data_IF_610912124161
#
_entry.id   IF_610912124161
#
_cell.length_a   1.000
_cell.length_b   1.000
_cell.length_c   1.000
_cell.angle_alpha   90.00
_cell.angle_beta   90.00
_cell.angle_gamma   90.00
#
_symmetry.space_group_name_H-M   'P 1'
#
loop_
_entity.id
_entity.type
_entity.pdbx_description
1 polymer ?
#
# COMPACT_ATOMS: atom_id res chain seq x y z
N UNK A 1 12.82 26.46 -13.08
CA UNK A 1 11.41 26.94 -12.75
C UNK A 1 11.66 26.97 -11.20
N UNK A 2 10.51 25.71 -11.07
CA UNK A 2 9.72 25.82 -9.41
C UNK A 2 11.12 24.98 -8.44
N UNK A 3 11.58 24.08 -8.75
CA UNK A 3 12.85 23.34 -8.46
C UNK A 3 13.97 24.35 -7.67
N UNK A 4 14.13 25.54 -8.82
CA UNK A 4 15.62 26.42 -9.06
C UNK A 4 14.88 27.35 -7.89
N UNK A 5 13.77 28.09 -8.50
CA UNK A 5 12.96 28.90 -7.10
C UNK A 5 13.04 28.47 -5.80
N UNK A 6 12.87 27.42 -5.51
CA UNK A 6 13.36 26.05 -4.49
C UNK A 6 14.29 25.92 -3.72
N UNK A 7 15.28 25.55 -4.92
CA UNK A 7 16.82 25.57 -4.20
C UNK A 7 17.19 27.19 -3.80
N UNK A 8 16.69 28.46 -4.60
CA UNK A 8 17.33 29.71 -4.23
C UNK A 8 17.01 30.11 -3.25
N UNK A 9 16.19 29.24 -2.63
CA UNK A 9 15.43 29.34 -1.03
C UNK A 9 16.15 28.57 0.00
N UNK A 10 16.81 29.27 0.64
CA UNK A 10 17.71 28.80 1.72
C UNK A 10 16.96 27.98 2.68
N UNK A 11 15.91 28.26 3.08
CA UNK A 11 15.27 27.50 4.45
C UNK A 11 14.55 26.46 3.79
N UNK A 12 13.98 26.34 2.13
CA UNK A 12 13.76 25.40 1.77
C UNK A 12 14.97 24.60 1.27
N UNK A 13 15.84 24.73 0.51
CA UNK A 13 17.05 24.35 0.23
C UNK A 13 17.89 23.42 1.32
N UNK A 14 17.88 23.99 2.34
CA UNK A 14 18.01 23.14 3.82
C UNK A 14 17.25 21.57 4.11
N UNK A 15 16.02 21.32 3.66
CA UNK A 15 15.22 20.57 3.61
C UNK A 15 15.39 19.46 2.46
N UNK A 16 15.83 19.72 1.50
CA UNK A 16 16.16 19.13 0.20
C UNK A 16 14.94 18.58 -0.21
N UNK A 17 13.96 19.40 -0.65
CA UNK A 17 12.50 18.95 -0.91
C UNK A 17 12.68 18.39 -2.31
N UNK A 18 12.15 17.43 -2.80
CA UNK A 18 12.00 16.86 -4.18
C UNK A 18 10.33 17.32 -4.54
N UNK A 19 10.75 17.73 -5.72
CA UNK A 19 9.14 17.91 -6.36
C UNK A 19 8.87 16.81 -7.47
N UNK A 20 8.08 16.12 -7.53
CA UNK A 20 7.43 14.73 -7.74
C UNK A 20 6.71 15.22 -9.19
N UNK A 21 5.90 16.22 -8.93
CA UNK A 21 4.73 16.69 -9.84
C UNK A 21 4.34 17.66 -9.67
N UNK A 22 3.95 18.62 -10.94
CA UNK A 22 3.19 19.84 -10.86
C UNK A 22 1.80 19.91 -12.11
N UNK A 23 0.71 20.21 -11.49
CA UNK A 23 -0.15 20.67 -12.49
C UNK A 23 -0.86 21.86 -12.26
N UNK A 24 -0.75 22.35 -13.02
CA UNK A 24 -1.43 23.35 -13.00
C UNK A 24 -2.49 23.63 -13.91
N UNK A 25 -3.37 24.46 -12.98
CA UNK A 25 -4.80 23.61 -13.52
C UNK A 25 -5.52 24.64 -15.05
N UNK A 26 -6.30 24.31 -15.81
CA UNK A 26 -6.56 25.13 -17.10
C UNK A 26 -6.95 26.39 -16.83
N UNK A 27 -7.96 26.71 -15.96
CA UNK A 27 -8.18 28.23 -15.57
C UNK A 27 -6.84 28.92 -15.07
N UNK A 28 -5.94 28.65 -14.95
CA UNK A 28 -4.73 29.36 -14.34
C UNK A 28 -4.95 29.59 -13.08
N UNK A 29 -5.78 29.26 -12.17
CA UNK A 29 -6.35 29.81 -10.99
C UNK A 29 -5.50 29.29 -9.96
N UNK A 30 -5.09 28.16 -9.72
CA UNK A 30 -4.31 27.16 -8.83
C UNK A 30 -3.52 26.20 -9.26
N UNK A 31 -2.27 26.45 -8.72
CA UNK A 31 -0.90 24.98 -9.08
C UNK A 31 -0.93 24.24 -7.84
N UNK A 32 -0.51 23.07 -8.43
CA UNK A 32 -0.60 22.02 -7.22
C UNK A 32 0.57 21.34 -7.52
N UNK A 33 1.55 21.64 -6.79
CA UNK A 33 2.98 20.85 -6.57
C UNK A 33 3.01 19.87 -5.45
N UNK A 34 3.30 18.25 -5.93
CA UNK A 34 4.20 17.24 -4.96
C UNK A 34 5.02 17.52 -5.11
N UNK A 35 5.03 17.07 -3.54
CA UNK A 35 6.29 16.82 -2.97
C UNK A 35 6.67 15.78 -2.50
N UNK A 36 8.19 14.95 -2.22
CA UNK A 36 8.20 13.57 -1.97
C UNK A 36 8.47 13.18 -0.34
N UNK A 37 7.46 12.76 0.11
CA UNK A 37 7.26 12.53 1.84
C UNK A 37 8.09 11.15 1.78
N UNK A 38 9.20 11.35 2.54
CA UNK A 38 10.44 10.30 3.19
C UNK A 38 9.86 9.82 4.04
N UNK A 39 9.30 10.28 5.22
CA UNK A 39 8.52 10.03 6.06
C UNK A 39 9.72 10.50 7.44
N UNK A 40 10.17 11.35 7.22
CA UNK A 40 11.78 12.16 8.43
C UNK A 40 11.17 13.45 7.99
N UNK A 41 10.80 14.07 9.02
CA UNK A 41 10.72 15.91 9.27
C UNK A 41 9.34 16.59 8.57
N UNK A 42 8.10 15.33 7.51
CA UNK A 42 7.60 15.54 7.16
C UNK A 42 6.88 17.22 7.38
N UNK A 43 6.40 16.88 8.82
CA UNK A 43 5.69 17.69 8.80
C UNK A 43 6.40 19.48 9.33
N UNK A 44 7.75 19.20 9.26
CA UNK A 44 8.62 20.27 8.79
C UNK A 44 8.71 21.42 7.52
N UNK A 45 8.95 19.82 6.72
CA UNK A 45 8.95 20.40 5.59
C UNK A 45 7.71 20.97 5.28
N UNK A 46 6.21 20.75 5.44
CA UNK A 46 5.50 21.20 5.11
C UNK A 46 4.82 22.71 5.68
N UNK A 47 5.59 22.67 7.03
CA UNK A 47 5.42 24.12 7.70
C UNK A 47 6.24 25.39 6.59
N UNK A 48 7.38 24.69 6.41
CA UNK A 48 8.61 25.35 5.77
C UNK A 48 8.26 25.94 4.67
N UNK A 49 7.27 24.98 3.60
CA UNK A 49 6.78 25.08 2.40
C UNK A 49 5.29 26.01 2.54
N UNK A 50 4.44 25.77 3.15
CA UNK A 50 3.80 26.66 3.31
C UNK A 50 3.85 27.87 4.12
N UNK A 51 4.71 28.07 4.52
CA UNK A 51 5.62 29.60 5.16
C UNK A 51 6.30 30.45 3.86
N UNK A 52 6.87 29.56 2.93
CA UNK A 52 7.95 30.28 1.68
C UNK A 52 6.75 30.17 0.75
N UNK A 53 5.75 29.81 0.51
CA UNK A 53 4.70 29.62 -0.31
C UNK A 53 4.01 30.84 -1.30
N UNK A 54 4.14 32.52 -0.51
CA UNK A 54 4.37 33.61 -1.07
C UNK A 54 5.41 34.14 -1.70
N UNK A 55 6.77 33.57 -0.95
CA UNK A 55 8.31 34.07 -1.46
C UNK A 55 8.42 33.47 -2.90
N UNK A 56 7.98 32.03 -3.08
CA UNK A 56 8.40 31.10 -4.32
C UNK A 56 6.98 30.93 -5.27
N UNK A 57 6.08 32.01 -5.02
CA UNK A 57 5.18 32.50 -5.57
C UNK A 57 5.56 33.94 -6.14
N UNK A 58 5.96 34.65 -5.83
CA UNK A 58 6.72 35.42 -6.21
C UNK A 58 8.13 35.96 -7.25
N UNK A 59 8.77 34.62 -6.69
CA UNK A 59 9.81 34.40 -7.74
C UNK A 59 9.61 33.30 -8.92
N UNK A 60 8.85 32.98 -8.53
CA UNK A 60 8.06 32.35 -10.29
C UNK A 60 7.45 33.39 -11.30
N UNK A 61 6.70 34.12 -10.26
CA UNK A 61 6.35 35.39 -11.15
C UNK A 61 7.34 36.18 -11.89
N UNK A 62 8.07 36.49 -10.84
CA UNK A 62 9.33 37.19 -11.36
C UNK A 62 10.06 36.48 -12.58
N UNK A 63 10.07 35.34 -12.58
CA UNK A 63 11.44 34.09 -13.62
C UNK A 63 9.94 34.38 -14.92
N UNK A 64 8.67 34.17 -14.60
CA UNK A 64 7.76 33.94 -15.90
C UNK A 64 7.13 35.36 -16.88
N UNK A 65 7.48 36.50 -15.67
CA UNK A 65 7.18 37.73 -16.43
C UNK A 65 5.60 37.80 -16.63
N UNK A 66 5.07 37.24 -15.51
CA UNK A 66 3.59 36.80 -15.22
C UNK A 66 3.33 36.65 -13.92
N UNK A 67 2.09 36.66 -13.69
CA UNK A 67 1.57 36.65 -12.28
C UNK A 67 1.24 35.19 -12.01
N UNK A 68 1.86 34.62 -11.10
CA UNK A 68 1.77 33.18 -10.88
C UNK A 68 0.72 33.41 -9.78
N UNK A 69 -0.61 31.85 -10.16
CA UNK A 69 -1.45 31.45 -9.39
C UNK A 69 -1.39 31.12 -8.32
N UNK A 70 -2.01 30.70 -7.42
CA UNK A 70 -2.25 30.68 -5.89
C UNK A 70 -1.54 28.84 -5.38
N UNK A 71 -0.15 28.91 -5.46
CA UNK A 71 0.31 27.66 -5.06
C UNK A 71 0.34 26.73 -4.14
N UNK A 72 -0.45 25.50 -4.35
CA UNK A 72 -0.66 24.42 -3.42
C UNK A 72 0.31 23.34 -3.14
N UNK A 73 0.82 22.79 -1.81
CA UNK A 73 1.83 22.32 -1.80
C UNK A 73 1.10 20.95 -1.26
N UNK A 74 0.76 19.74 -1.94
CA UNK A 74 0.57 18.31 -1.82
C UNK A 74 1.54 17.50 -1.32
N UNK A 75 1.60 16.39 -0.24
CA UNK A 75 2.45 15.60 -0.05
C UNK A 75 2.31 14.13 -1.22
N UNK A 76 3.41 13.97 -1.60
CA UNK A 76 3.18 12.44 -2.18
C UNK A 76 3.55 11.25 -1.43
N UNK A 77 2.63 10.51 -0.91
CA UNK A 77 3.12 9.16 -0.05
C UNK A 77 2.94 8.59 -0.66
N UNK A 78 2.89 8.48 -2.37
CA UNK A 78 3.44 7.12 -3.21
C UNK A 78 4.39 6.03 -3.02
N UNK A 79 5.51 7.13 -2.39
CA UNK A 79 6.57 5.62 -2.22
C UNK A 79 6.85 5.35 -1.13
N UNK A 80 6.21 5.67 -0.17
CA UNK A 80 5.85 5.31 1.17
C UNK A 80 5.03 4.24 1.36
N UNK A 81 3.60 3.99 0.50
CA UNK A 81 3.14 3.35 -0.05
C UNK A 81 3.76 1.97 -0.67
N UNK A 82 4.68 2.25 -1.52
CA UNK A 82 5.08 1.45 -2.17
C UNK A 82 5.94 0.24 -1.54
N UNK A 83 6.89 1.18 -0.72
CA UNK A 83 7.60 0.53 0.22
C UNK A 83 6.96 -0.52 1.77
N UNK A 84 6.27 0.05 1.76
CA UNK A 84 5.24 -1.15 2.93
C UNK A 84 4.05 -1.92 2.05
N UNK A 85 4.10 -1.76 0.56
CA UNK A 85 3.40 -2.87 0.12
C UNK A 85 4.41 -4.01 -0.45
N UNK A 86 5.98 -3.34 -0.36
CA UNK A 86 6.61 -4.56 -1.14
C UNK A 86 6.98 -5.63 0.41
N UNK A 87 7.38 -4.90 1.40
CA UNK A 87 7.44 -5.28 3.05
C UNK A 87 6.30 -6.81 2.86
N UNK A 88 4.89 -5.71 2.94
CA UNK A 88 4.47 -7.34 3.04
C UNK A 88 3.69 -8.04 1.97
N UNK A 89 4.18 -7.71 0.58
CA UNK A 89 4.25 -8.40 -0.38
C UNK A 89 5.66 -9.97 0.21
N UNK A 90 6.51 -9.45 0.34
CA UNK A 90 8.01 -9.70 0.92
C UNK A 90 7.43 -11.21 2.17
N UNK A 91 6.22 -10.47 2.58
CA UNK A 91 5.57 -11.29 4.05
C UNK A 91 5.14 -12.02 3.55
N UNK A 92 3.95 -11.82 2.62
CA UNK A 92 3.29 -12.83 1.84
C UNK A 92 3.81 -14.11 0.97
N UNK A 93 4.29 -14.00 0.24
CA UNK A 93 5.31 -14.59 -0.92
C UNK A 93 6.16 -15.72 -0.02
N UNK A 94 6.05 -15.64 1.58
CA UNK A 94 6.06 -17.15 2.25
C UNK A 94 4.46 -18.16 2.57
N UNK A 95 3.38 -17.51 1.52
CA UNK A 95 2.50 -18.55 1.17
C UNK A 95 3.21 -19.68 0.81
N UNK A 96 3.00 -20.86 1.90
CA UNK A 96 3.26 -22.25 1.30
C UNK A 96 3.73 -22.63 0.06
N UNK A 97 4.51 -23.21 -0.01
CA UNK A 97 4.78 -24.31 -1.24
C UNK A 97 3.55 -24.94 -1.23
N UNK A 98 2.42 -24.51 -1.76
CA UNK A 98 1.50 -25.02 -3.14
C UNK A 98 2.14 -25.47 -4.03
N UNK A 99 2.79 -26.62 -3.67
CA UNK A 99 4.17 -27.22 -5.14
C UNK A 99 2.99 -28.56 -5.29
N UNK A 100 2.22 -28.46 -5.63
CA UNK A 100 1.20 -28.93 -6.98
C UNK A 100 1.02 -30.59 -5.89
N UNK A 101 -0.36 -30.27 -5.77
CA UNK A 101 -0.64 -31.96 -5.67
C UNK A 101 -1.21 -32.53 -6.71
N UNK A 102 0.41 -32.95 -7.67
CA UNK A 102 -0.15 -33.92 -9.06
C UNK A 102 1.46 -34.10 -9.31
N UNK A 103 2.09 -35.22 -9.01
CA UNK A 103 1.65 -36.72 -9.31
C UNK A 103 1.47 -37.87 -8.20
N UNK A 104 2.02 -37.87 -6.83
CA UNK A 104 1.67 -38.66 -5.89
C UNK A 104 1.60 -37.92 -4.05
N UNK A 105 0.38 -36.96 -4.13
CA UNK A 105 -0.35 -36.51 -3.19
C UNK A 105 -0.87 -37.01 -2.17
N UNK A 106 -0.74 -38.88 -1.63
CA UNK A 106 -0.98 -39.40 -0.94
C UNK A 106 -0.51 -40.30 0.20
N UNK A 107 0.89 -39.94 0.20
CA UNK A 107 2.09 -41.07 1.19
C UNK A 107 2.95 -39.92 1.97
N UNK A 108 3.01 -40.10 3.20
CA UNK A 108 3.74 -39.59 4.74
C UNK A 108 3.57 -38.28 4.23
N UNK A 109 2.32 -38.23 5.52
CA UNK A 109 2.33 -37.84 6.78
C UNK A 109 1.28 -38.54 8.18
N UNK A 110 2.53 -38.99 8.23
CA UNK A 110 2.37 -40.13 9.58
C UNK A 110 1.80 -39.21 11.02
N UNK A 111 0.41 -39.31 11.42
CA UNK A 111 -0.08 -38.89 12.61
C UNK A 111 -1.19 -39.64 12.85
N UNK A 112 -1.17 -41.11 13.43
CA UNK A 112 -2.43 -41.86 13.63
C UNK A 112 -3.79 -41.35 14.06
N UNK A 113 -4.60 -41.18 13.75
CA UNK A 113 -6.16 -40.68 14.02
C UNK A 113 -6.86 -42.04 14.62
N UNK A 114 -7.31 -41.88 15.60
CA UNK A 114 -8.00 -42.79 16.10
C UNK A 114 -9.45 -43.07 15.07
N UNK A 115 -9.03 -44.65 14.57
CA UNK A 115 -10.13 -44.91 13.36
C UNK A 115 -11.71 -44.58 14.17
N UNK A 116 -12.48 -44.53 13.53
CA UNK A 116 -13.96 -43.78 14.28
C UNK A 116 -14.65 -45.48 14.46
N UNK A 117 -15.51 -45.81 15.26
CA UNK A 117 -16.12 -47.00 15.04
C UNK A 117 -16.90 -47.58 14.01
N UNK A 118 -16.71 -48.37 13.70
CA UNK A 118 -17.23 -49.33 12.39
C UNK A 118 -18.88 -49.70 12.83
N UNK A 119 -19.78 -48.64 12.07
CA UNK A 119 -21.06 -49.14 12.45
C UNK A 119 -21.92 -50.54 12.30
N UNK A 120 -22.38 -51.57 13.54
CA UNK A 120 -22.92 -52.66 12.76
C UNK A 120 -24.17 -52.53 12.01
N UNK A 121 -24.67 -52.96 11.15
CA UNK A 121 -26.26 -53.20 11.51
C UNK A 121 -26.86 -54.19 12.64
N UNK A 122 -27.82 -53.83 12.77
CA UNK A 122 -28.69 -54.78 13.77
C UNK A 122 -29.27 -56.34 12.92
N UNK A 123 -29.17 -57.25 14.05
CA UNK A 123 -29.66 -58.23 12.61
C UNK A 123 -31.53 -57.95 13.12
N UNK A 124 -31.94 -58.54 12.35
CA UNK A 124 -33.33 -58.90 11.90
C UNK A 124 -33.90 -59.98 12.36
N UNK A 125 -34.37 -59.74 13.79
CA UNK A 125 -35.14 -61.29 14.56
C UNK A 125 -36.51 -61.31 13.25
N UNK A 126 -36.05 -62.50 13.21
CA UNK A 126 -37.13 -63.41 12.45
C UNK A 126 -38.07 -63.77 13.39
N UNK A 127 -39.29 -63.46 13.30
CA UNK A 127 -40.34 -64.03 13.99
C UNK A 127 -40.72 -65.49 13.43
N UNK A 128 -40.21 -66.21 14.15
CA UNK A 128 -40.88 -67.93 13.77
C UNK A 128 -42.19 -68.00 14.31
N UNK A 129 -42.98 -67.72 13.71
CA UNK A 129 -44.78 -68.44 13.97
C UNK A 129 -44.55 -69.89 14.78
N UNK A 130 -45.12 -69.78 15.92
CA UNK A 130 -45.64 -71.52 16.71
C UNK A 130 -46.69 -72.02 15.50
N UNK A 131 -46.26 -73.37 15.12
CA UNK A 131 -47.06 -74.34 15.76
C UNK A 131 -46.74 -75.40 15.84
N UNK A 132 -46.91 -75.89 16.78
CA UNK A 132 -46.50 -77.91 16.72
C UNK A 132 -47.91 -78.42 17.29
N UNK A 133 -48.19 -79.34 16.56
CA UNK A 133 -49.34 -80.61 16.89
C UNK A 133 -50.58 -79.76 16.41
#
# INVERSE_FOLDING_TARGET
MINEAASANEEVSRHAVQFTKVKVNCSFTDVRVWWLCTGVNDEQIEAVLKSQRHNLRKTLSDSIGVNCPEIQFEPDRSELMMQEMDKLFRMADYGMDYRAVSHTGRVLGNAESPKPEKWKPLPRKKKDNEETG
#
